data_IF_284091142388
#
_entry.id   IF_284091142388
#
_cell.length_a   1.000
_cell.length_b   1.000
_cell.length_c   1.000
_cell.angle_alpha   90.00
_cell.angle_beta   90.00
_cell.angle_gamma   90.00
#
_symmetry.space_group_name_H-M   'P 1'
#
loop_
_entity.id
_entity.type
_entity.pdbx_description
1 polymer ?
#
# COMPACT_ATOMS: atom_id res chain seq x y z
N UNK A 1 -5.72 -33.52 59.24
CA UNK A 1 -6.52 -32.75 58.46
C UNK A 1 -6.09 -31.32 58.48
N UNK A 2 -4.92 -30.84 57.56
CA UNK A 2 -5.03 -30.63 56.18
C UNK A 2 -4.66 -29.16 55.88
N UNK A 3 -3.57 -28.40 55.81
CA UNK A 3 -3.16 -27.66 55.77
C UNK A 3 -3.93 -26.34 54.66
N UNK A 4 -4.91 -25.96 54.89
CA UNK A 4 -5.72 -24.97 53.69
C UNK A 4 -5.12 -23.78 53.44
N UNK A 5 -4.46 -23.29 54.52
CA UNK A 5 -3.57 -21.50 54.67
C UNK A 5 -2.83 -21.45 53.43
N UNK A 6 -1.47 -22.20 53.21
CA UNK A 6 -0.53 -22.85 52.24
C UNK A 6 -0.96 -22.40 50.70
N UNK A 7 -1.99 -23.17 50.68
CA UNK A 7 -2.53 -22.98 48.96
C UNK A 7 -3.13 -21.42 49.01
N UNK A 8 -3.74 -20.64 49.77
CA UNK A 8 -4.58 -19.41 49.62
C UNK A 8 -3.36 -18.51 49.14
N UNK A 9 -2.12 -18.43 50.62
CA UNK A 9 -0.96 -17.80 50.56
C UNK A 9 -0.09 -17.80 49.44
N UNK A 10 0.00 -18.84 48.94
CA UNK A 10 1.16 -19.17 47.65
C UNK A 10 0.57 -18.96 46.57
N UNK A 11 -1.12 -19.04 46.48
CA UNK A 11 -1.50 -18.00 45.25
C UNK A 11 -1.05 -16.63 44.94
N UNK A 12 -1.35 -16.01 46.23
CA UNK A 12 -0.89 -14.93 46.73
C UNK A 12 0.19 -14.50 46.28
N UNK A 13 1.29 -14.87 46.67
CA UNK A 13 2.50 -14.81 46.89
C UNK A 13 2.93 -14.72 45.31
N UNK A 14 2.21 -15.65 44.41
CA UNK A 14 2.52 -15.79 42.98
C UNK A 14 1.73 -14.93 42.55
N UNK A 15 1.05 -14.19 42.54
CA UNK A 15 0.24 -13.62 41.87
C UNK A 15 1.13 -11.95 41.96
N UNK A 16 1.43 -12.08 43.01
CA UNK A 16 2.03 -10.50 43.37
C UNK A 16 3.49 -10.81 42.92
N UNK A 17 4.37 -12.17 42.68
CA UNK A 17 5.59 -12.10 41.95
C UNK A 17 5.17 -11.88 40.24
N UNK A 18 4.31 -12.01 40.12
CA UNK A 18 3.53 -12.51 38.13
C UNK A 18 3.55 -11.02 37.92
N UNK A 19 3.02 -9.87 39.17
CA UNK A 19 3.06 -8.48 38.83
C UNK A 19 4.21 -8.02 38.64
N UNK A 20 5.11 -8.43 39.82
CA UNK A 20 6.68 -7.88 39.57
C UNK A 20 7.26 -8.20 37.52
N UNK A 21 6.87 -9.63 37.95
CA UNK A 21 7.58 -9.57 37.04
C UNK A 21 7.09 -9.27 35.57
N UNK A 22 5.69 -8.65 35.13
CA UNK A 22 5.30 -8.27 34.33
C UNK A 22 5.68 -6.57 34.47
N UNK A 23 5.34 -6.08 35.68
CA UNK A 23 6.10 -4.38 35.74
C UNK A 23 7.17 -4.43 35.61
N UNK A 24 8.32 -5.14 35.80
CA UNK A 24 9.41 -4.77 35.31
C UNK A 24 9.90 -5.08 33.83
N UNK A 25 8.95 -6.47 33.34
CA UNK A 25 9.42 -6.39 31.70
C UNK A 25 8.28 -5.31 30.86
N UNK A 26 7.15 -5.23 31.57
CA UNK A 26 6.68 -3.93 30.65
C UNK A 26 6.98 -2.25 30.59
N UNK A 27 8.11 -2.48 32.20
CA UNK A 27 8.72 -0.90 32.16
C UNK A 27 10.07 -0.78 31.18
N UNK A 28 10.18 -2.16 30.56
CA UNK A 28 11.71 -1.96 29.83
C UNK A 28 10.72 -2.07 28.03
N UNK A 29 9.61 -2.25 27.95
CA UNK A 29 8.66 -1.48 26.62
C UNK A 29 8.55 0.11 26.60
N UNK A 30 8.85 0.83 27.67
CA UNK A 30 9.10 2.24 27.58
C UNK A 30 10.44 2.45 27.18
N UNK A 31 10.53 1.90 25.85
CA UNK A 31 11.37 3.12 24.29
C UNK A 31 10.73 4.44 24.74
N UNK A 32 12.08 5.15 25.61
CA UNK A 32 11.80 6.67 25.27
C UNK A 32 11.76 6.56 23.93
N UNK A 33 10.86 7.48 23.16
CA UNK A 33 11.63 8.39 22.04
C UNK A 33 12.00 9.47 22.62
N UNK A 34 13.50 9.45 22.37
CA UNK A 34 14.09 10.45 22.13
C UNK A 34 13.58 11.53 21.19
N UNK A 35 13.02 12.55 21.90
CA UNK A 35 12.28 13.64 21.39
C UNK A 35 12.94 14.25 19.36
N UNK A 36 13.98 13.41 19.64
CA UNK A 36 14.97 13.98 18.00
C UNK A 36 14.67 12.86 16.87
N UNK A 37 13.65 11.67 17.46
CA UNK A 37 12.98 11.01 16.09
C UNK A 37 11.82 10.74 16.26
N UNK A 38 10.80 12.13 16.14
CA UNK A 38 9.79 12.29 15.37
C UNK A 38 10.14 12.40 13.59
N UNK A 39 10.23 11.05 13.13
CA UNK A 39 10.73 11.01 12.22
C UNK A 39 9.09 11.62 11.11
N UNK A 40 9.57 12.57 10.44
CA UNK A 40 8.75 13.55 9.85
C UNK A 40 8.07 12.20 9.12
N UNK A 41 6.25 12.11 9.36
CA UNK A 41 5.69 11.20 8.72
C UNK A 41 5.58 11.77 7.57
N UNK A 42 6.42 11.39 6.55
CA UNK A 42 6.30 11.77 5.21
C UNK A 42 5.08 11.12 4.29
N UNK A 43 3.89 12.39 4.56
CA UNK A 43 2.90 12.49 4.02
C UNK A 43 2.63 11.89 2.39
N UNK A 44 1.86 10.96 2.41
CA UNK A 44 1.88 10.08 0.83
C UNK A 44 0.57 9.73 0.23
N UNK A 45 0.20 9.76 -0.90
CA UNK A 45 -0.80 10.29 -1.98
C UNK A 45 -1.26 9.17 -2.58
N UNK A 46 -1.97 7.96 -2.24
CA UNK A 46 -2.39 6.80 -3.48
C UNK A 46 -3.17 7.30 -4.38
N UNK A 47 -2.62 6.50 -5.34
CA UNK A 47 -3.59 6.28 -6.57
C UNK A 47 -3.92 4.47 -6.93
N UNK A 48 -5.01 5.11 -7.54
CA UNK A 48 -5.73 3.16 -8.02
C UNK A 48 -5.72 3.28 -9.55
N UNK A 49 -4.95 2.26 -9.75
CA UNK A 49 -5.55 1.64 -11.64
C UNK A 49 -6.42 0.54 -11.30
N UNK A 50 -7.57 0.56 -11.74
CA UNK A 50 -8.45 -0.39 -11.69
C UNK A 50 -8.66 -0.99 -12.97
N UNK A 51 -8.34 -2.39 -13.29
CA UNK A 51 -9.05 -2.73 -14.56
C UNK A 51 -10.41 -3.57 -14.90
N UNK A 52 -11.04 -2.36 -15.79
CA UNK A 52 -12.71 -2.66 -16.02
C UNK A 52 -12.48 -2.88 -17.57
N UNK A 53 -11.81 -3.58 -18.11
CA UNK A 53 -11.53 -4.61 -19.37
C UNK A 53 -12.60 -5.88 -19.29
N UNK A 54 -12.85 -6.42 -18.32
CA UNK A 54 -14.08 -7.50 -18.16
C UNK A 54 -13.30 -8.96 -18.55
N UNK A 55 -12.17 -9.37 -19.11
CA UNK A 55 -11.57 -10.36 -19.97
C UNK A 55 -10.31 -10.21 -19.76
N UNK A 56 -9.97 -9.10 -19.93
CA UNK A 56 -8.18 -8.78 -19.95
C UNK A 56 -7.50 -8.63 -18.55
N UNK A 57 -6.37 -9.07 -18.65
CA UNK A 57 -5.46 -8.65 -17.23
C UNK A 57 -4.51 -7.58 -17.50
N UNK A 58 -3.96 -6.50 -16.83
CA UNK A 58 -2.90 -5.66 -16.94
C UNK A 58 -1.93 -6.25 -16.49
N UNK A 59 -0.72 -6.09 -17.47
CA UNK A 59 0.62 -6.44 -16.87
C UNK A 59 1.36 -5.62 -16.66
N UNK A 60 1.78 -5.09 -15.48
CA UNK A 60 2.82 -4.39 -15.28
C UNK A 60 3.89 -4.63 -15.85
N UNK A 61 4.58 -3.54 -16.82
CA UNK A 61 6.12 -3.31 -17.30
C UNK A 61 7.02 -2.76 -16.56
N UNK A 62 6.70 -1.35 -16.61
CA UNK A 62 8.28 -0.42 -15.77
C UNK A 62 7.39 0.52 -15.30
N UNK A 63 7.95 1.25 -14.16
CA UNK A 63 8.14 2.62 -14.01
C UNK A 63 9.10 3.40 -13.77
N UNK A 64 8.90 4.28 -13.96
CA UNK A 64 9.74 5.66 -13.19
C UNK A 64 9.60 6.67 -12.62
N UNK A 65 10.26 6.87 -12.05
CA UNK A 65 10.30 7.89 -10.96
C UNK A 65 9.98 7.55 -9.47
N UNK A 66 9.60 8.50 -8.48
CA UNK A 66 9.81 7.73 -7.07
C UNK A 66 8.12 7.18 -6.55
N UNK A 67 7.67 6.29 -7.02
CA UNK A 67 6.69 5.45 -6.90
C UNK A 67 7.27 4.05 -6.32
N UNK A 68 6.59 3.41 -5.13
CA UNK A 68 6.15 1.92 -5.00
C UNK A 68 6.42 1.26 -6.54
N UNK A 69 6.72 0.08 -6.64
CA UNK A 69 6.50 -0.91 -7.44
C UNK A 69 5.50 -1.81 -7.15
N UNK A 70 4.14 -2.07 -7.78
CA UNK A 70 2.89 -3.07 -6.91
C UNK A 70 3.57 -4.26 -6.05
N UNK A 71 2.89 -4.69 -5.39
CA UNK A 71 3.28 -6.22 -5.02
C UNK A 71 3.13 -7.16 -5.98
N UNK A 72 1.99 -7.14 -6.70
CA UNK A 72 1.24 -8.11 -7.84
C UNK A 72 1.93 -7.49 -9.30
N UNK A 73 2.51 -8.03 -10.15
CA UNK A 73 2.46 -7.69 -11.51
C UNK A 73 1.12 -7.37 -12.26
N UNK A 74 0.17 -8.63 -12.01
CA UNK A 74 -1.23 -8.69 -12.13
C UNK A 74 -1.96 -8.31 -12.15
N UNK A 75 -2.92 -7.43 -12.70
CA UNK A 75 -4.48 -6.75 -12.36
C UNK A 75 -5.46 -7.92 -13.23
N UNK A 76 -5.97 -8.73 -12.37
CA UNK A 76 -6.80 -9.19 -13.16
C UNK A 76 -8.04 -8.52 -13.46
N UNK A 77 -9.37 -8.72 -14.67
CA UNK A 77 -10.24 -8.17 -14.45
C UNK A 77 -11.19 -7.47 -13.27
N UNK A 78 -11.60 -6.21 -13.07
CA UNK A 78 -12.53 -5.79 -11.76
C UNK A 78 -11.56 -5.81 -11.00
N UNK A 79 -9.94 -5.96 -10.43
CA UNK A 79 -8.97 -5.96 -9.56
C UNK A 79 -8.70 -4.35 -9.40
N UNK A 80 -7.66 -4.22 -8.90
CA UNK A 80 -6.79 -2.87 -9.10
C UNK A 80 -5.53 -2.85 -8.27
N UNK A 81 -4.53 -2.02 -8.92
CA UNK A 81 -3.41 -1.93 -8.02
C UNK A 81 -3.24 -0.36 -7.42
N UNK A 82 -3.03 -0.34 -6.41
CA UNK A 82 -2.93 0.77 -5.68
C UNK A 82 -1.29 1.08 -5.55
N UNK A 83 -1.08 2.59 -5.82
CA UNK A 83 0.46 3.17 -5.27
C UNK A 83 0.62 4.49 -4.75
N UNK A 84 1.68 4.39 -3.59
CA UNK A 84 1.80 5.46 -2.93
C UNK A 84 2.66 6.21 -3.15
N UNK A 85 2.97 7.61 -3.30
CA UNK A 85 3.87 7.97 -3.76
C UNK A 85 4.35 9.42 -2.69
N UNK A 86 5.39 10.10 -1.98
CA UNK A 86 5.85 10.55 -1.16
C UNK A 86 5.74 12.12 -1.60
N UNK A 87 4.56 12.83 -0.94
CA UNK A 87 4.04 13.89 -1.64
C UNK A 87 5.46 15.27 -1.73
N UNK A 88 6.80 14.96 -1.48
CA UNK A 88 7.87 15.74 -1.46
C UNK A 88 9.05 15.35 -2.52
N UNK A 89 8.92 13.78 -2.32
CA UNK A 89 9.88 12.95 -3.20
C UNK A 89 9.86 13.16 -5.13
N UNK A 90 8.91 14.01 -5.41
CA UNK A 90 8.89 14.58 -6.54
C UNK A 90 7.68 14.96 -7.17
N UNK A 91 7.63 15.48 -8.38
CA UNK A 91 6.31 16.09 -8.66
C UNK A 91 5.73 14.60 -9.91
N UNK A 92 6.18 14.10 -10.49
CA UNK A 92 5.88 12.93 -10.99
C UNK A 92 6.52 12.13 -11.10
N UNK A 93 5.49 10.67 -11.21
CA UNK A 93 6.27 9.38 -11.45
C UNK A 93 4.88 8.60 -12.87
N UNK A 94 6.13 7.61 -13.72
CA UNK A 94 5.37 7.38 -14.69
C UNK A 94 5.27 5.72 -14.33
N UNK A 95 4.17 4.73 -14.98
CA UNK A 95 4.12 3.32 -15.14
C UNK A 95 3.60 3.10 -16.76
N UNK A 96 4.06 1.68 -17.08
CA UNK A 96 3.76 1.52 -17.87
C UNK A 96 3.11 0.04 -17.69
N UNK A 97 2.07 -0.47 -18.86
CA UNK A 97 1.25 -1.62 -18.74
C UNK A 97 1.04 -2.20 -20.19
N UNK A 98 1.19 -3.72 -19.77
CA UNK A 98 0.78 -4.09 -21.16
C UNK A 98 -0.92 -4.71 -21.14
N UNK A 99 -1.39 -5.20 -22.08
CA UNK A 99 -2.68 -5.82 -22.01
C UNK A 99 -2.76 -6.89 -22.37
N UNK A 100 -4.03 -7.80 -22.04
CA UNK A 100 -3.59 -9.61 -22.21
C UNK A 100 -4.63 -9.96 -21.96
N UNK A 101 -4.68 -10.89 -23.26
CA UNK A 101 -6.09 -11.80 -22.95
C UNK A 101 -6.15 -13.07 -22.11
N UNK A 102 -6.56 -12.84 -21.26
CA UNK A 102 -6.68 -13.78 -19.99
C UNK A 102 -7.55 -15.42 -20.59
N UNK A 103 -7.41 -16.46 -20.05
CA UNK A 103 -6.02 -16.92 -19.42
C UNK A 103 -4.97 -17.27 -20.17
N UNK A 104 -4.56 -16.94 -21.00
CA UNK A 104 -3.67 -17.66 -22.07
C UNK A 104 -3.63 -16.91 -23.46
N UNK A 105 -4.10 -15.70 -23.96
CA UNK A 105 -4.24 -15.06 -24.81
C UNK A 105 -2.72 -14.28 -25.18
N UNK A 106 -3.08 -13.56 -26.34
CA UNK A 106 -1.78 -12.54 -26.47
C UNK A 106 -1.85 -11.35 -26.16
N UNK A 107 -0.82 -10.39 -26.05
CA UNK A 107 -0.95 -9.18 -25.84
C UNK A 107 -1.50 -8.50 -26.69
N UNK A 108 -2.55 -7.55 -26.31
CA UNK A 108 -3.49 -7.03 -27.17
C UNK A 108 -2.99 -5.37 -27.19
N UNK A 109 -2.25 -4.94 -26.78
CA UNK A 109 -1.60 -3.42 -26.54
C UNK A 109 -1.21 -3.29 -25.26
N UNK A 110 -0.68 -1.97 -25.25
CA UNK A 110 -0.03 -0.97 -24.20
C UNK A 110 -0.48 0.13 -23.77
N UNK A 111 -0.47 0.58 -22.54
CA UNK A 111 -0.77 2.05 -21.95
C UNK A 111 0.19 2.25 -20.37
N UNK A 112 0.14 3.58 -21.10
CA UNK A 112 1.24 4.48 -19.93
C UNK A 112 0.49 5.35 -19.13
N UNK A 113 0.44 6.15 -17.93
CA UNK A 113 0.04 6.93 -17.34
C UNK A 113 1.28 7.68 -16.56
N UNK A 114 0.98 9.02 -16.60
CA UNK A 114 2.02 9.56 -15.37
C UNK A 114 0.95 9.88 -13.96
N UNK A 115 1.50 9.62 -12.83
CA UNK A 115 1.16 9.79 -11.37
C UNK A 115 2.11 11.34 -11.15
N UNK A 116 0.87 12.24 -11.49
CA UNK A 116 1.10 14.42 -10.52
C UNK A 116 0.78 13.74 -9.29
N UNK A 117 2.04 14.72 -8.75
CA UNK A 117 1.47 15.20 -7.21
C UNK A 117 2.06 16.74 -7.01
N UNK A 118 1.48 17.20 -6.81
CA UNK A 118 2.02 19.01 -6.22
C UNK A 118 2.51 18.37 -4.40
N UNK A 119 3.83 19.21 -4.27
CA UNK A 119 4.12 19.67 -3.03
C UNK A 119 3.45 19.55 -1.64
N UNK A 120 3.63 18.76 -0.51
CA UNK A 120 2.39 18.57 0.34
C UNK A 120 1.45 17.98 -0.19
N UNK A 121 1.22 17.49 -1.18
CA UNK A 121 0.02 16.81 -1.65
C UNK A 121 -1.64 17.63 -1.41
N UNK A 122 -1.16 19.14 -2.04
CA UNK A 122 -2.20 20.12 -2.19
C UNK A 122 -2.92 19.12 -3.42
N UNK A 123 -2.47 18.55 -4.26
CA UNK A 123 -3.22 18.06 -5.65
C UNK A 123 -2.51 17.06 -6.16
N UNK A 124 -3.17 16.41 -6.58
CA UNK A 124 -3.03 14.85 -7.63
C UNK A 124 -3.76 14.40 -8.26
N UNK A 125 -3.21 13.69 -9.52
CA UNK A 125 -4.06 13.22 -10.52
C UNK A 125 -3.22 12.32 -11.47
N UNK A 126 -3.84 11.47 -12.35
CA UNK A 126 -3.53 11.02 -13.59
C UNK A 126 -3.38 12.01 -14.67
N UNK A 127 -2.35 11.84 -15.46
CA UNK A 127 -2.09 12.71 -16.38
C UNK A 127 -1.15 11.96 -17.27
N UNK A 128 -0.46 12.49 -18.70
CA UNK A 128 -0.11 11.65 -19.66
C UNK A 128 -0.15 10.33 -20.23
N UNK A 129 -1.65 10.60 -20.24
CA UNK A 129 -2.26 9.36 -20.94
C UNK A 129 -2.06 8.93 -21.91
N UNK A 130 -1.23 8.02 -22.70
CA UNK A 130 -1.24 7.14 -24.34
C UNK A 130 -1.35 5.94 -23.96
N UNK A 131 -1.97 5.62 -24.64
CA UNK A 131 -2.73 3.93 -24.68
C UNK A 131 -2.96 3.60 -26.06
N UNK A 132 -2.97 2.15 -26.61
CA UNK A 132 -2.84 1.44 -28.18
C UNK A 132 -4.81 2.06 -28.79
N UNK A 133 -4.83 2.13 -29.43
CA UNK A 133 -5.81 2.34 -29.95
C UNK A 133 -7.63 1.73 -29.30
N UNK A 134 -7.05 0.60 -29.28
CA UNK A 134 -8.18 -0.74 -28.44
C UNK A 134 -8.30 -0.62 -27.04
N UNK A 135 -7.53 0.50 -26.21
CA UNK A 135 -7.42 0.78 -25.18
C UNK A 135 -7.93 2.42 -24.54
N UNK A 136 -9.42 2.01 -24.25
CA UNK A 136 -9.63 3.18 -23.43
C UNK A 136 -9.56 3.95 -22.06
N UNK A 137 -8.96 5.13 -21.88
CA UNK A 137 -8.65 5.17 -20.03
C UNK A 137 -9.38 6.58 -20.03
N UNK A 138 -9.64 6.24 -18.63
CA UNK A 138 -10.81 7.18 -17.97
C UNK A 138 -10.20 7.66 -16.65
N UNK A 139 -9.89 9.23 -16.43
CA UNK A 139 -9.19 9.42 -14.69
C UNK A 139 -11.08 9.90 -14.02
N UNK A 140 -10.23 9.62 -12.61
CA UNK A 140 -11.34 10.48 -11.58
C UNK A 140 -10.83 10.50 -10.33
N UNK A 141 -10.22 11.85 -10.19
CA UNK A 141 -9.27 12.31 -8.95
C UNK A 141 -8.28 11.71 -9.50
N UNK A 142 -7.27 10.27 -8.18
CA UNK A 142 -5.74 9.05 -7.98
C UNK A 142 -6.48 8.49 -8.17
N UNK A 143 -8.04 7.88 -9.56
CA UNK A 143 -8.51 6.80 -10.14
C UNK A 143 -8.09 7.01 -11.29
N UNK A 144 -7.51 5.96 -11.81
CA UNK A 144 -7.46 5.40 -13.75
C UNK A 144 -8.45 4.46 -13.72
N UNK A 145 -9.02 4.35 -14.65
CA UNK A 145 -10.03 3.41 -15.12
C UNK A 145 -9.40 3.19 -16.79
N UNK A 146 -9.55 1.22 -16.65
CA UNK A 146 -8.65 1.12 -17.91
C UNK A 146 -10.18 0.14 -18.64
N UNK A 147 -10.56 0.36 -19.71
CA UNK A 147 -10.99 -0.38 -20.91
C UNK A 147 -10.67 -0.68 -21.78
N UNK A 148 -11.23 -1.77 -22.95
CA UNK A 148 -10.94 -2.66 -24.23
C UNK A 148 -12.34 -2.20 -24.59
N UNK A 149 -11.80 -1.83 -25.78
CA UNK A 149 -13.11 -1.22 -26.70
C UNK A 149 -13.40 -2.38 -27.89
#
# INVERSE_FOLDING_TARGET
MGNSFSSSAAILVLFILLIVVFSVFSSNLYLNPSEDDLGSLSRTQGYDIHNNTGIYTLVFEEKDGPISVPSDIFIPPGSRHHYEMLCNAGNKAEVEYEVWQSPAGGEIGSFEADLEVRPGCSYAKFSGLESSSNIRLTTSGTNLYVYVA
#
